data_IF_414527198422
#
_entry.id   IF_414527198422
#
_cell.length_a   1.000
_cell.length_b   1.000
_cell.length_c   1.000
_cell.angle_alpha   90.00
_cell.angle_beta   90.00
_cell.angle_gamma   90.00
#
_symmetry.space_group_name_H-M   'P 1'
#
loop_
_entity.id
_entity.type
_entity.pdbx_description
1 polymer ?
#
# COMPACT_ATOMS: atom_id res chain seq x y z
N UNK A 1 -16.50 -25.78 5.35
CA UNK A 1 -16.97 -26.37 6.95
C UNK A 1 -16.36 -27.78 7.18
N UNK A 2 -15.71 -28.11 7.16
CA UNK A 2 -15.15 -29.69 7.39
C UNK A 2 -15.97 -30.49 9.09
N UNK A 3 -16.38 -31.64 8.75
CA UNK A 3 -17.27 -32.15 9.68
C UNK A 3 -18.50 -31.90 10.28
N UNK A 4 -19.34 -31.35 9.46
CA UNK A 4 -20.85 -31.18 9.63
C UNK A 4 -21.23 -30.41 10.26
N UNK A 5 -20.76 -28.75 10.31
CA UNK A 5 -20.85 -27.98 10.44
C UNK A 5 -21.68 -27.34 9.94
N UNK A 6 -22.97 -26.64 10.66
CA UNK A 6 -23.90 -25.52 9.41
C UNK A 6 -23.34 -24.56 9.79
N UNK A 7 -23.11 -23.45 11.07
CA UNK A 7 -23.12 -22.39 11.43
C UNK A 7 -22.27 -22.04 12.20
N UNK A 8 -21.10 -20.66 11.78
CA UNK A 8 -20.12 -20.34 12.37
C UNK A 8 -20.27 -18.60 12.79
N UNK A 9 -19.92 -18.52 13.91
CA UNK A 9 -20.28 -17.52 15.03
C UNK A 9 -18.50 -16.63 14.56
N UNK A 10 -18.92 -15.16 14.21
CA UNK A 10 -17.68 -14.60 14.03
C UNK A 10 -17.86 -13.01 13.79
N UNK A 11 -16.68 -12.26 14.18
CA UNK A 11 -16.80 -10.67 14.42
C UNK A 11 -16.20 -10.21 12.97
N UNK A 12 -16.47 -8.87 13.06
CA UNK A 12 -16.19 -8.13 12.42
C UNK A 12 -14.31 -8.08 12.30
N UNK A 13 -13.41 -7.73 11.70
CA UNK A 13 -11.67 -7.50 12.23
C UNK A 13 -11.55 -8.81 12.81
N UNK A 14 -12.19 -9.50 13.74
CA UNK A 14 -11.43 -10.79 14.24
C UNK A 14 -12.45 -10.06 15.31
N UNK A 15 -12.90 -8.98 16.13
CA UNK A 15 -12.65 -8.13 17.71
C UNK A 15 -13.11 -9.50 18.45
N UNK A 16 -12.73 -9.75 20.14
CA UNK A 16 -13.31 -10.30 20.83
C UNK A 16 -11.97 -10.10 22.23
N UNK A 17 -12.81 -10.90 22.82
CA UNK A 17 -11.78 -11.17 24.03
C UNK A 17 -10.46 -11.80 23.57
N UNK A 18 -9.11 -11.36 24.45
CA UNK A 18 -8.05 -12.29 24.28
C UNK A 18 -7.30 -12.63 22.80
N UNK A 19 -7.23 -12.97 22.16
CA UNK A 19 -6.88 -13.20 20.35
C UNK A 19 -7.90 -12.78 19.66
N UNK A 20 -9.22 -12.61 20.03
CA UNK A 20 -10.26 -12.26 18.93
C UNK A 20 -11.11 -13.44 18.65
N UNK A 21 -12.38 -13.28 17.94
CA UNK A 21 -12.79 -14.41 17.25
C UNK A 21 -12.62 -14.36 15.53
N UNK A 22 -13.16 -15.69 14.67
CA UNK A 22 -12.85 -16.01 13.45
C UNK A 22 -13.37 -14.79 12.93
N UNK A 23 -12.63 -14.02 12.10
CA UNK A 23 -13.02 -13.03 11.21
C UNK A 23 -14.07 -12.90 10.10
N UNK A 24 -14.58 -12.34 10.28
CA UNK A 24 -16.00 -12.38 9.54
C UNK A 24 -15.36 -12.22 8.07
N UNK A 25 -14.88 -11.16 7.67
CA UNK A 25 -14.43 -10.58 6.09
C UNK A 25 -13.26 -12.04 5.54
N UNK A 26 -12.46 -12.63 6.69
CA UNK A 26 -11.87 -13.74 5.87
C UNK A 26 -12.57 -15.12 5.90
N UNK A 27 -13.69 -15.35 6.64
CA UNK A 27 -14.29 -16.32 6.94
C UNK A 27 -15.63 -16.37 6.01
N UNK A 28 -16.21 -15.26 5.16
CA UNK A 28 -16.68 -14.63 3.73
C UNK A 28 -16.22 -15.77 2.82
N UNK A 29 -14.83 -14.71 2.82
CA UNK A 29 -13.72 -15.05 1.50
C UNK A 29 -13.48 -16.60 1.63
N UNK A 30 -12.89 -16.66 3.00
CA UNK A 30 -12.61 -18.48 2.45
C UNK A 30 -13.37 -19.61 2.29
N UNK A 31 -14.76 -19.13 2.73
CA UNK A 31 -16.29 -20.28 2.32
C UNK A 31 -16.18 -20.30 1.11
N UNK A 32 -16.20 -18.52 0.27
CA UNK A 32 -16.32 -19.33 -0.82
C UNK A 32 -15.51 -19.55 -2.00
N UNK A 33 -14.18 -19.21 -1.76
CA UNK A 33 -13.47 -19.36 -2.53
C UNK A 33 -12.52 -21.48 -2.65
N UNK A 34 -12.64 -21.44 -0.84
CA UNK A 34 -12.33 -23.10 -0.79
C UNK A 34 -13.30 -23.87 -0.77
N UNK A 35 -14.70 -23.52 -0.58
CA UNK A 35 -15.54 -24.67 -0.53
C UNK A 35 -17.04 -24.27 -1.42
N UNK A 36 -16.70 -23.16 -2.39
CA UNK A 36 -18.17 -22.45 -2.96
C UNK A 36 -19.00 -22.26 -2.61
N UNK A 37 -18.82 -22.18 -1.10
CA UNK A 37 -20.36 -21.94 -0.07
C UNK A 37 -20.59 -20.69 -0.06
N UNK A 38 -21.69 -19.96 -0.55
CA UNK A 38 -22.44 -18.88 -0.14
C UNK A 38 -22.89 -18.23 1.02
N UNK A 39 -22.49 -17.48 1.40
CA UNK A 39 -22.71 -17.31 2.99
C UNK A 39 -24.17 -15.89 2.78
N UNK A 40 -23.94 -15.17 1.65
CA UNK A 40 -25.22 -14.78 1.59
C UNK A 40 -24.73 -12.98 2.17
N UNK A 41 -23.03 -13.00 2.38
CA UNK A 41 -22.82 -11.76 2.76
C UNK A 41 -22.19 -10.98 1.29
N UNK A 42 -22.75 -9.54 1.06
CA UNK A 42 -21.91 -8.76 -0.13
C UNK A 42 -20.32 -8.61 0.49
N UNK A 43 -19.45 -9.52 -0.38
CA UNK A 43 -18.29 -9.36 -0.49
C UNK A 43 -17.68 -7.45 -0.45
N UNK A 44 -18.39 -6.94 -1.17
CA UNK A 44 -17.83 -5.95 -1.86
C UNK A 44 -17.87 -5.01 -0.46
N UNK A 45 -18.78 -5.13 0.28
CA UNK A 45 -19.09 -4.02 1.69
C UNK A 45 -18.12 -4.23 2.53
N UNK A 46 -17.31 -5.73 2.60
CA UNK A 46 -16.41 -5.96 3.61
C UNK A 46 -15.25 -5.04 4.40
N UNK A 47 -14.99 -4.15 3.70
CA UNK A 47 -14.16 -3.17 3.74
C UNK A 47 -14.87 -1.54 4.71
N UNK A 48 -16.02 -1.63 3.83
CA UNK A 48 -16.96 -0.39 4.55
C UNK A 48 -17.08 -0.49 5.92
N UNK A 49 -17.83 -2.25 6.01
CA UNK A 49 -18.47 -2.39 7.20
C UNK A 49 -16.83 -2.61 8.52
N UNK A 50 -15.92 -2.77 7.86
CA UNK A 50 -14.44 -3.19 8.46
C UNK A 50 -14.01 -2.14 9.31
N UNK A 51 -14.28 -0.48 8.16
CA UNK A 51 -13.86 0.63 8.66
C UNK A 51 -14.89 1.05 9.82
N UNK A 52 -15.84 0.93 9.82
CA UNK A 52 -17.57 1.42 10.78
C UNK A 52 -17.31 0.60 11.81
N UNK A 53 -16.42 -0.52 12.13
CA UNK A 53 -15.90 -1.18 13.01
C UNK A 53 -14.77 -0.59 13.97
N UNK A 54 -14.04 -0.48 12.70
CA UNK A 54 -12.65 0.52 13.37
C UNK A 54 -12.56 1.34 14.21
N UNK A 55 -13.52 2.20 13.57
CA UNK A 55 -13.84 3.64 14.24
C UNK A 55 -14.81 3.34 15.59
N UNK A 56 -15.61 2.93 15.34
CA UNK A 56 -16.86 2.87 16.53
C UNK A 56 -15.95 2.00 18.01
N UNK A 57 -14.86 0.88 17.85
CA UNK A 57 -14.22 0.54 18.92
C UNK A 57 -13.16 1.13 19.35
N UNK A 58 -12.94 1.88 18.54
CA UNK A 58 -11.20 2.89 18.21
C UNK A 58 -10.38 1.78 18.02
N UNK A 59 -10.40 0.82 17.55
CA UNK A 59 -9.13 -0.49 17.17
C UNK A 59 -8.90 -0.19 15.79
N UNK A 60 -7.85 0.31 15.22
CA UNK A 60 -7.48 0.29 14.11
C UNK A 60 -7.32 -0.92 13.43
N UNK A 61 -7.37 -1.17 11.75
CA UNK A 61 -6.90 -1.86 11.66
C UNK A 61 -5.54 -1.99 10.71
N UNK A 62 -5.06 -3.72 11.40
CA UNK A 62 -3.32 -3.49 10.44
C UNK A 62 -3.53 -3.24 9.18
N UNK A 63 -2.71 -2.72 8.59
CA UNK A 63 -2.50 -2.38 7.16
C UNK A 63 -2.48 -3.82 6.27
N UNK A 64 -1.72 -4.24 6.74
CA UNK A 64 -1.65 -5.63 6.39
C UNK A 64 -2.16 -6.73 6.35
N UNK A 65 -3.74 -6.55 7.12
CA UNK A 65 -5.09 -7.44 7.48
C UNK A 65 -5.16 -7.99 6.55
N UNK A 66 -5.82 -9.32 6.51
CA UNK A 66 -6.40 -10.27 5.09
C UNK A 66 -7.81 -9.39 4.76
N UNK A 67 -8.34 -9.53 3.26
CA UNK A 67 -9.46 -9.12 2.89
C UNK A 67 -9.67 -7.25 3.22
N UNK A 68 -9.30 -7.00 4.25
CA UNK A 68 -9.68 -5.73 4.53
C UNK A 68 -8.68 -4.76 4.87
N UNK A 69 -7.18 -4.91 4.92
CA UNK A 69 -6.13 -4.18 5.17
C UNK A 69 -5.91 -2.99 3.99
N UNK A 70 -5.20 -1.92 4.17
CA UNK A 70 -4.91 -0.72 3.46
C UNK A 70 -3.85 -1.34 2.22
N UNK A 71 -3.35 -2.28 2.25
CA UNK A 71 -2.17 -2.98 1.65
C UNK A 71 -2.12 -4.38 0.92
N UNK A 72 -3.02 -4.95 1.15
CA UNK A 72 -3.38 -6.28 0.37
C UNK A 72 -3.30 -6.40 -0.90
N UNK A 73 -3.34 -5.20 -1.65
CA UNK A 73 -3.66 -5.18 -3.07
C UNK A 73 -2.59 -4.39 -3.73
N UNK A 74 -1.61 -3.45 -2.78
CA UNK A 74 -0.56 -3.21 -2.82
C UNK A 74 0.52 -3.70 -3.78
N UNK A 75 1.51 -3.49 -4.86
CA UNK A 75 2.61 -3.71 -5.26
C UNK A 75 3.54 -2.63 -5.47
N UNK A 76 4.52 -3.01 -4.98
CA UNK A 76 5.60 -2.34 -4.99
C UNK A 76 5.90 -2.05 -6.48
N UNK A 77 6.04 -0.52 -7.21
CA UNK A 77 6.62 0.07 -8.14
C UNK A 77 8.46 -0.87 -8.27
N UNK A 78 8.18 -1.40 -9.13
CA UNK A 78 9.76 -2.13 -9.08
C UNK A 78 9.44 -3.29 -10.49
N UNK A 79 11.16 -4.11 -10.92
CA UNK A 79 11.11 -4.68 -11.90
C UNK A 79 10.05 -6.04 -12.15
N UNK A 80 9.06 -6.15 -11.79
CA UNK A 80 7.81 -6.34 -12.05
C UNK A 80 6.21 -5.76 -12.32
N UNK A 81 6.31 -4.76 -12.48
CA UNK A 81 5.16 -4.16 -12.53
C UNK A 81 4.51 -4.56 -14.11
N UNK A 82 5.49 -4.83 -15.09
CA UNK A 82 4.97 -5.54 -16.36
C UNK A 82 4.50 -6.70 -16.17
N UNK A 83 4.74 -7.30 -14.93
CA UNK A 83 4.33 -8.94 -14.88
C UNK A 83 2.91 -9.21 -14.54
N UNK A 84 2.44 -7.93 -13.64
CA UNK A 84 1.20 -7.95 -12.99
C UNK A 84 -0.32 -7.47 -14.05
N UNK A 85 0.60 -6.71 -15.21
CA UNK A 85 -0.37 -6.69 -16.66
C UNK A 85 -0.47 -8.24 -17.68
N UNK A 86 0.86 -8.66 -17.60
CA UNK A 86 0.82 -9.95 -18.43
C UNK A 86 0.03 -11.55 -18.09
N UNK A 87 0.00 -12.21 -16.57
CA UNK A 87 -0.61 -13.13 -16.24
C UNK A 87 -1.06 -13.01 -14.92
N UNK A 88 -2.37 -12.57 -14.59
CA UNK A 88 -3.18 -12.44 -13.31
C UNK A 88 -3.18 -13.94 -12.73
N UNK A 89 -3.54 -14.95 -13.58
CA UNK A 89 -3.43 -16.18 -13.04
C UNK A 89 -2.49 -16.73 -12.32
N UNK A 90 -1.35 -16.03 -12.45
CA UNK A 90 0.01 -17.01 -11.97
C UNK A 90 0.04 -17.28 -10.72
N UNK A 91 -0.35 -16.81 -9.97
CA UNK A 91 -0.50 -16.63 -8.13
C UNK A 91 -2.33 -17.09 -8.37
N UNK A 92 -2.70 -17.66 -7.19
CA UNK A 92 -4.15 -17.41 -6.81
C UNK A 92 -4.56 -16.63 -6.04
N UNK A 93 -3.79 -15.09 -6.41
CA UNK A 93 -4.65 -13.57 -6.06
C UNK A 93 -6.03 -13.70 -5.37
N UNK A 94 -6.55 -13.42 -4.61
CA UNK A 94 -7.89 -12.56 -4.88
C UNK A 94 -8.08 -11.75 -5.55
N UNK A 95 -8.74 -11.34 -7.06
CA UNK A 95 -8.93 -10.66 -7.83
C UNK A 95 -9.66 -9.42 -6.45
N UNK A 96 -8.96 -8.54 -6.51
CA UNK A 96 -9.56 -6.98 -5.68
C UNK A 96 -10.89 -6.65 -5.99
N UNK A 97 -11.35 -6.79 -7.14
CA UNK A 97 -12.75 -6.91 -8.10
C UNK A 97 -13.84 -7.24 -7.38
N UNK A 98 -13.96 -8.87 -6.83
CA UNK A 98 -14.72 -9.19 -6.06
C UNK A 98 -14.58 -8.77 -4.67
N UNK A 99 -14.05 -7.91 -3.82
CA UNK A 99 -14.15 -7.15 -3.01
C UNK A 99 -14.63 -5.82 -2.87
N UNK A 100 -14.89 -5.06 -4.13
CA UNK A 100 -15.03 -4.07 -4.91
C UNK A 100 -13.53 -2.84 -4.67
N UNK A 101 -12.67 -3.73 -4.32
CA UNK A 101 -11.01 -2.75 -4.59
C UNK A 101 -10.76 -3.03 -5.72
N UNK A 102 -9.48 -2.22 -5.79
CA UNK A 102 -8.69 -2.13 -7.30
C UNK A 102 -7.32 -2.76 -6.53
N UNK A 103 -6.11 -2.88 -7.50
CA UNK A 103 -4.82 -2.87 -7.31
C UNK A 103 -4.20 -1.59 -7.58
N UNK A 104 -3.11 -1.51 -6.23
CA UNK A 104 -2.85 -0.01 -6.17
C UNK A 104 -1.45 -0.02 -6.14
N UNK A 105 -0.47 0.89 -6.75
CA UNK A 105 0.93 0.49 -7.25
C UNK A 105 1.57 1.40 -6.04
N UNK A 106 2.38 1.15 -5.30
CA UNK A 106 2.92 1.96 -4.13
C UNK A 106 5.03 2.15 -4.28
N UNK A 107 5.45 3.19 -4.06
CA UNK A 107 6.94 3.39 -3.78
C UNK A 107 6.99 2.60 -2.42
N UNK A 108 8.69 1.65 -3.28
CA UNK A 108 9.30 0.94 -2.05
C UNK A 108 10.77 0.69 -3.00
N UNK A 109 11.87 0.08 -1.93
CA UNK A 109 12.92 -0.20 -2.04
C UNK A 109 13.46 -0.22 -3.69
N UNK A 110 12.69 -1.27 -4.56
CA UNK A 110 12.96 -1.56 -5.41
C UNK A 110 12.42 -0.61 -6.56
N UNK A 111 11.60 0.62 -6.37
CA UNK A 111 11.28 1.35 -7.31
C UNK A 111 12.26 2.46 -8.07
N UNK A 112 12.11 2.29 -9.55
CA UNK A 112 12.89 2.84 -10.46
C UNK A 112 12.21 4.58 -10.64
N UNK A 113 13.16 5.30 -11.28
CA UNK A 113 12.71 7.10 -11.54
C UNK A 113 11.15 7.17 -12.33
N UNK A 114 11.01 6.71 -12.57
CA UNK A 114 9.25 6.51 -13.49
C UNK A 114 8.22 6.71 -11.93
N UNK A 115 8.67 5.13 -11.08
CA UNK A 115 7.98 5.19 -10.30
C UNK A 115 7.68 6.40 -9.25
N UNK A 116 8.27 7.25 -8.89
CA UNK A 116 9.19 8.42 -7.78
C UNK A 116 8.38 9.67 -9.02
N UNK A 117 8.50 9.66 -10.13
CA UNK A 117 8.19 11.08 -11.21
C UNK A 117 6.58 11.09 -10.96
N UNK A 118 6.04 9.23 -11.29
CA UNK A 118 4.67 9.73 -10.56
C UNK A 118 3.65 8.97 -9.76
N UNK A 119 4.47 9.24 -8.75
CA UNK A 119 3.99 9.21 -7.49
C UNK A 119 4.15 10.82 -7.13
N UNK A 120 5.12 11.79 -7.21
CA UNK A 120 4.73 13.28 -7.23
C UNK A 120 4.03 13.27 -8.15
N UNK A 121 3.84 13.33 -9.50
CA UNK A 121 2.87 13.95 -9.95
C UNK A 121 1.18 13.81 -9.32
N UNK A 122 0.80 12.66 -8.64
CA UNK A 122 -0.19 12.09 -8.01
C UNK A 122 -0.24 13.33 -7.11
N UNK A 123 0.82 14.11 -6.20
CA UNK A 123 0.70 14.76 -5.44
C UNK A 123 1.00 16.16 -6.13
N UNK A 124 0.83 16.16 -7.51
CA UNK A 124 0.12 17.66 -7.96
C UNK A 124 1.99 18.33 -8.23
N UNK A 125 2.89 17.44 -7.77
CA UNK A 125 4.32 18.06 -8.10
C UNK A 125 5.18 17.43 -9.72
N UNK A 126 5.51 18.13 -10.15
CA UNK A 126 6.54 17.99 -11.32
C UNK A 126 8.03 17.74 -10.84
N UNK A 127 8.33 16.46 -11.18
CA UNK A 127 10.25 16.52 -10.72
C UNK A 127 10.86 16.78 -12.12
N UNK A 128 11.83 17.41 -12.34
CA UNK A 128 13.13 17.37 -13.57
C UNK A 128 14.04 16.23 -13.08
N UNK A 129 14.53 15.62 -14.15
CA UNK A 129 14.92 14.13 -14.03
C UNK A 129 16.07 14.20 -13.20
N UNK A 130 17.23 15.11 -13.18
CA UNK A 130 18.07 15.29 -12.02
C UNK A 130 17.43 14.82 -10.58
N UNK A 131 16.05 15.59 -9.61
CA UNK A 131 15.21 15.75 -8.88
C UNK A 131 15.15 14.58 -8.53
N UNK A 132 14.58 13.85 -9.20
CA UNK A 132 14.12 12.67 -9.50
C UNK A 132 14.83 11.30 -8.99
N UNK A 133 15.71 11.26 -9.72
CA UNK A 133 17.37 10.82 -9.46
C UNK A 133 18.03 11.10 -7.90
N UNK A 134 18.11 12.18 -7.62
CA UNK A 134 18.40 12.23 -5.95
C UNK A 134 17.09 11.64 -5.05
N UNK A 135 16.09 12.27 -5.32
CA UNK A 135 15.30 11.72 -4.94
C UNK A 135 14.73 9.88 -4.40
N UNK A 136 15.01 9.30 -5.62
CA UNK A 136 15.20 8.04 -5.22
C UNK A 136 16.03 7.12 -3.99
N UNK A 137 17.09 7.37 -4.07
CA UNK A 137 17.86 7.10 -3.07
C UNK A 137 17.60 6.74 -2.04
N UNK A 138 16.90 8.09 -1.36
CA UNK A 138 16.27 8.36 -0.49
C UNK A 138 14.38 8.07 0.11
N UNK A 139 13.85 7.89 -1.05
CA UNK A 139 12.85 7.03 -0.72
C UNK A 139 12.88 5.81 -0.67
N UNK A 140 14.12 5.21 -1.62
CA UNK A 140 14.47 3.61 -1.23
C UNK A 140 14.62 3.09 0.27
N UNK A 141 15.67 4.33 0.74
CA UNK A 141 16.52 4.04 2.26
C UNK A 141 14.85 4.60 3.10
N UNK A 142 14.08 5.31 2.99
CA UNK A 142 12.85 5.51 3.47
C UNK A 142 12.69 4.52 3.83
N UNK A 143 11.60 3.76 2.86
CA UNK A 143 10.92 2.72 2.60
C UNK A 143 11.99 1.65 3.25
N UNK A 144 13.06 1.02 3.31
CA UNK A 144 13.47 -0.11 3.72
C UNK A 144 13.70 0.21 5.17
N UNK A 145 13.63 1.52 5.63
CA UNK A 145 13.63 1.76 6.95
C UNK A 145 12.49 1.60 8.16
N UNK A 146 11.37 2.09 7.18
CA UNK A 146 9.94 2.39 7.76
C UNK A 146 9.53 0.90 7.13
N UNK A 147 9.74 0.15 6.39
CA UNK A 147 9.38 -1.21 6.36
C UNK A 147 7.86 -1.14 5.48
N UNK A 148 7.28 -0.23 5.08
CA UNK A 148 5.95 0.38 4.58
C UNK A 148 6.28 1.32 3.25
N UNK A 149 5.37 1.47 2.17
CA UNK A 149 5.22 2.40 1.67
C UNK A 149 5.52 4.03 2.43
N UNK A 150 6.15 4.69 1.63
CA UNK A 150 6.46 6.44 2.14
C UNK A 150 5.41 6.82 2.15
N UNK A 151 4.62 7.45 3.49
CA UNK A 151 3.32 8.74 3.35
C UNK A 151 3.85 9.90 2.63
N UNK A 152 2.87 10.63 1.85
CA UNK A 152 2.77 12.10 0.91
C UNK A 152 3.64 12.38 1.89
N UNK A 153 3.20 12.94 2.91
CA UNK A 153 3.52 13.55 4.18
C UNK A 153 5.64 13.85 4.04
N UNK A 154 6.15 12.26 4.11
CA UNK A 154 7.32 12.08 3.97
C UNK A 154 7.74 11.91 2.42
N UNK A 155 7.14 11.95 1.99
CA UNK A 155 8.02 11.96 0.16
C UNK A 155 7.97 13.84 0.08
N UNK A 156 7.01 14.91 0.60
CA UNK A 156 6.83 16.13 0.95
C UNK A 156 8.31 16.81 1.26
N UNK A 157 8.70 15.75 2.38
CA UNK A 157 9.66 16.26 3.33
C UNK A 157 10.99 15.79 2.66
N UNK A 158 11.29 14.90 2.14
CA UNK A 158 11.90 14.65 0.86
C UNK A 158 12.17 15.41 0.25
N UNK A 159 11.08 16.07 -0.75
CA UNK A 159 11.79 16.79 -1.38
C UNK A 159 12.25 18.50 -1.24
N UNK A 160 11.03 18.74 0.03
CA UNK A 160 11.90 19.97 0.54
C UNK A 160 13.23 20.16 1.12
N UNK A 161 13.63 18.77 1.44
CA UNK A 161 15.16 18.82 1.89
C UNK A 161 16.16 18.63 0.78
N UNK A 162 15.41 17.83 -0.79
CA UNK A 162 16.24 18.07 -1.64
C UNK A 162 16.31 19.26 -2.18
N UNK A 163 15.65 19.85 -2.80
CA UNK A 163 15.31 21.46 -3.04
C UNK A 163 16.34 22.15 -2.33
N UNK A 164 16.05 22.15 -1.10
CA UNK A 164 16.83 22.75 -0.41
C UNK A 164 18.80 22.78 -0.68
N UNK A 165 18.90 21.56 -0.87
CA UNK A 165 19.97 21.33 -0.80
C UNK A 165 21.21 21.65 -2.66
N UNK A 166 19.54 21.76 -3.51
CA UNK A 166 19.96 22.25 -4.54
C UNK A 166 20.46 23.55 -4.64
N UNK A 167 19.72 24.45 -3.94
CA UNK A 167 19.29 26.12 -3.84
C UNK A 167 20.82 26.50 -3.44
N UNK A 168 21.27 25.81 -2.17
CA UNK A 168 22.19 25.92 -1.36
C UNK A 168 23.90 25.53 -2.01
N UNK A 169 24.13 24.80 -3.28
CA UNK A 169 25.01 24.00 -4.41
C UNK A 169 25.19 25.12 -5.15
N UNK A 170 24.08 25.89 -5.73
CA UNK A 170 24.01 26.71 -6.72
C UNK A 170 24.50 28.05 -6.16
N UNK A 171 24.06 28.39 -4.74
CA UNK A 171 24.49 29.13 -4.85
C UNK A 171 26.11 29.84 -3.69
N UNK A 172 26.52 28.47 -3.83
CA UNK A 172 27.80 28.79 -3.13
C UNK A 172 28.84 28.01 -4.52
N UNK A 173 28.41 27.92 -5.59
CA UNK A 173 29.16 27.23 -7.04
C UNK A 173 29.90 29.13 -7.62
N UNK A 174 29.69 29.88 -7.28
CA UNK A 174 30.10 31.53 -7.95
C UNK A 174 31.73 31.95 -7.30
N UNK A 175 31.85 31.15 -6.49
CA UNK A 175 33.26 31.61 -5.79
C UNK A 175 34.85 30.47 -6.17
N UNK A 176 34.66 30.36 -7.51
CA UNK A 176 35.64 29.83 -8.35
C UNK A 176 36.08 30.35 -9.61
N UNK A 177 36.55 31.98 -9.76
CA UNK A 177 36.82 32.61 -10.57
C UNK A 177 37.33 34.18 -10.43
N UNK A 178 38.20 34.33 -9.19
CA UNK A 178 38.96 35.49 -9.19
C UNK A 178 40.22 34.99 -8.37
N UNK A 179 41.51 35.29 -8.82
CA UNK A 179 42.56 34.65 -8.18
C UNK A 179 43.97 34.78 -9.34
N UNK A 180 44.14 35.34 -10.29
CA UNK A 180 45.41 35.52 -11.33
C UNK A 180 46.31 35.87 -10.30
#
# INVERSE_FOLDING_TARGET
MRGGATHINTTVNGLGERAGNAALEESVVALKRLHDIDTGVHATLLKGISDMVALASGRPVAANKSIVGGWVFTHEAGIHVDGLYKHPDTYQSLDPAVLGREHAIVLGKHSGTSAIVRAYENLGITLEPELARLLLSGVRELAERVKRPPLDTELLSLHTAATGVIQLTAATGDYRCMGH
#
